data_IF_929202077308
#
_entry.id   IF_929202077308
#
_cell.length_a   1.000
_cell.length_b   1.000
_cell.length_c   1.000
_cell.angle_alpha   90.00
_cell.angle_beta   90.00
_cell.angle_gamma   90.00
#
_symmetry.space_group_name_H-M   'P 1'
#
loop_
_entity.id
_entity.type
_entity.pdbx_description
1 polymer ?
#
# COMPACT_ATOMS: atom_id res chain seq x y z
N UNK A 1 9.04 -8.40 5.24
CA UNK A 1 8.89 -9.53 5.19
C UNK A 1 7.71 -10.57 5.84
N UNK A 2 7.79 -10.20 7.19
CA UNK A 2 6.36 -10.36 7.82
C UNK A 2 4.92 -10.88 7.00
N UNK A 3 4.92 -9.83 5.87
CA UNK A 3 3.24 -9.93 5.47
C UNK A 3 3.09 -11.04 4.74
N UNK A 4 4.36 -11.45 3.92
CA UNK A 4 4.21 -12.99 3.42
C UNK A 4 3.48 -13.80 4.33
N UNK A 5 3.64 -14.02 5.68
CA UNK A 5 3.30 -15.40 6.67
C UNK A 5 2.10 -14.93 6.87
N UNK A 6 1.29 -13.46 7.42
CA UNK A 6 0.41 -12.97 7.55
C UNK A 6 -0.80 -13.58 6.26
N UNK A 7 -0.76 -13.77 4.92
CA UNK A 7 -1.12 -13.80 3.88
C UNK A 7 -1.62 -15.43 3.87
N UNK A 8 0.01 -15.74 4.02
CA UNK A 8 -0.49 -17.24 4.07
C UNK A 8 -1.45 -18.34 5.21
N UNK A 9 -1.09 -17.32 5.85
CA UNK A 9 -2.15 -17.98 7.38
C UNK A 9 -3.62 -17.53 6.61
N UNK A 10 -4.14 -16.39 6.38
CA UNK A 10 -5.41 -16.08 6.28
C UNK A 10 -5.38 -17.05 4.87
N UNK A 11 -5.02 -17.42 4.12
CA UNK A 11 -5.43 -18.25 2.83
C UNK A 11 -5.89 -19.25 3.19
N UNK A 12 -4.78 -20.20 4.27
CA UNK A 12 -5.01 -21.32 4.92
C UNK A 12 -6.30 -20.98 5.54
N UNK A 13 -6.56 -20.46 6.28
CA UNK A 13 -8.08 -19.99 7.68
C UNK A 13 -9.41 -20.05 6.06
N UNK A 14 -8.73 -19.67 5.25
CA UNK A 14 -10.41 -19.57 3.66
C UNK A 14 -10.63 -20.85 3.73
N UNK A 15 -9.01 -21.59 3.63
CA UNK A 15 -9.13 -22.84 2.91
C UNK A 15 -9.56 -23.76 4.01
N UNK A 16 -10.25 -23.70 5.09
CA UNK A 16 -9.87 -25.19 6.10
C UNK A 16 -11.51 -25.31 6.22
N UNK A 17 -12.27 -24.37 6.10
CA UNK A 17 -13.70 -25.02 5.62
C UNK A 17 -13.58 -26.00 4.93
N UNK A 18 -12.95 -25.97 3.51
CA UNK A 18 -13.31 -27.01 2.07
C UNK A 18 -12.38 -28.32 2.62
N UNK A 19 -11.30 -28.21 3.16
CA UNK A 19 -10.31 -28.96 3.87
C UNK A 19 -11.22 -30.03 5.10
N UNK A 20 -11.74 -29.38 5.76
CA UNK A 20 -12.80 -29.96 6.78
C UNK A 20 -13.48 -30.92 6.02
N UNK A 21 -14.43 -30.58 5.14
CA UNK A 21 -15.69 -31.48 4.44
C UNK A 21 -14.94 -32.42 3.99
N UNK A 22 -13.55 -32.51 3.09
CA UNK A 22 -13.05 -33.53 2.47
C UNK A 22 -12.56 -34.64 3.50
N UNK A 23 -12.28 -34.55 4.52
CA UNK A 23 -11.35 -35.08 5.84
C UNK A 23 -12.16 -35.53 6.76
N UNK A 24 -13.01 -34.83 7.02
CA UNK A 24 -14.18 -35.75 8.08
C UNK A 24 -15.71 -35.93 7.49
N UNK A 25 -15.88 -35.12 6.89
CA UNK A 25 -17.44 -35.44 6.30
C UNK A 25 -17.75 -36.82 5.29
N UNK A 26 -16.19 -37.29 4.76
CA UNK A 26 -16.21 -38.46 4.02
C UNK A 26 -17.00 -38.70 2.71
N UNK A 27 -17.73 -38.00 2.31
CA UNK A 27 -18.72 -38.14 1.35
C UNK A 27 -18.63 -37.77 0.21
N UNK A 28 -17.34 -37.12 -0.38
CA UNK A 28 -16.73 -37.69 -1.49
C UNK A 28 -15.95 -38.05 -1.95
N UNK A 29 -15.27 -38.36 -3.01
CA UNK A 29 -14.22 -39.23 -3.74
C UNK A 29 -13.02 -38.55 -3.89
N UNK A 30 -11.86 -38.77 -3.34
CA UNK A 30 -10.93 -38.32 -2.81
C UNK A 30 -10.40 -37.49 -3.89
N UNK A 31 -10.47 -38.00 -5.70
CA UNK A 31 -9.90 -37.38 -6.13
C UNK A 31 -11.18 -35.87 -7.05
N UNK A 32 -12.38 -36.12 -6.23
CA UNK A 32 -13.15 -34.97 -6.93
C UNK A 32 -12.65 -34.07 -5.48
N UNK A 33 -12.38 -34.66 -4.19
CA UNK A 33 -11.97 -33.07 -3.17
C UNK A 33 -10.86 -32.61 -3.92
N UNK A 34 -9.77 -33.47 -4.46
CA UNK A 34 -8.45 -33.03 -4.72
C UNK A 34 -8.75 -31.70 -6.00
N UNK A 35 -9.34 -32.10 -6.42
CA UNK A 35 -9.65 -31.55 -7.82
C UNK A 35 -10.02 -29.82 -7.37
N UNK A 36 -11.15 -30.26 -6.46
CA UNK A 36 -11.79 -29.06 -6.35
C UNK A 36 -10.99 -28.31 -5.34
N UNK A 37 -9.75 -28.88 -4.60
CA UNK A 37 -8.99 -28.06 -3.58
C UNK A 37 -8.06 -27.25 -4.98
N UNK A 38 -7.46 -27.99 -5.61
CA UNK A 38 -6.92 -27.30 -6.51
C UNK A 38 -7.18 -25.81 -7.36
N UNK A 39 -8.36 -25.85 -7.88
CA UNK A 39 -9.13 -24.91 -8.51
C UNK A 39 -9.29 -24.13 -7.23
N UNK A 40 -9.98 -24.26 -5.90
CA UNK A 40 -9.92 -23.47 -4.72
C UNK A 40 -8.63 -22.36 -4.81
N UNK A 41 -7.47 -22.97 -4.20
CA UNK A 41 -6.25 -22.51 -4.44
C UNK A 41 -6.19 -22.00 -5.35
N UNK A 42 -6.16 -22.11 -7.08
CA UNK A 42 -6.07 -21.20 -7.87
C UNK A 42 -6.64 -19.82 -8.12
N UNK A 43 -7.93 -20.34 -8.00
CA UNK A 43 -8.68 -19.03 -7.49
C UNK A 43 -8.33 -18.21 -6.51
N UNK A 44 -8.24 -18.57 -4.75
CA UNK A 44 -7.72 -17.89 -4.15
C UNK A 44 -6.34 -16.74 -4.59
N UNK A 45 -5.16 -17.56 -4.81
CA UNK A 45 -4.33 -17.10 -5.68
C UNK A 45 -4.45 -15.76 -6.59
N UNK A 46 -5.26 -16.16 -7.29
CA UNK A 46 -5.96 -14.98 -8.30
C UNK A 46 -6.20 -13.94 -8.02
N UNK A 47 -7.43 -14.03 -7.22
CA UNK A 47 -8.22 -13.10 -6.28
C UNK A 47 -7.02 -12.25 -5.49
N UNK A 48 -5.86 -12.66 -4.68
CA UNK A 48 -5.43 -12.15 -3.99
C UNK A 48 -3.96 -11.34 -4.64
N UNK A 49 -3.93 -12.09 -6.08
CA UNK A 49 -3.25 -11.10 -7.04
C UNK A 49 -4.08 -9.80 -7.02
N UNK A 50 -4.69 -10.24 -7.86
CA UNK A 50 -5.90 -8.93 -8.04
C UNK A 50 -5.86 -7.82 -7.00
N UNK A 51 -6.18 -8.11 -5.54
CA UNK A 51 -6.58 -7.18 -4.80
C UNK A 51 -5.15 -6.79 -3.91
N UNK A 52 -3.60 -7.34 -4.54
CA UNK A 52 -2.39 -7.09 -3.58
C UNK A 52 -1.97 -5.92 -5.17
N UNK A 53 -2.34 -5.91 -6.16
CA UNK A 53 -1.96 -5.05 -7.09
C UNK A 53 -2.85 -3.66 -7.31
N UNK A 54 -4.59 -3.99 -6.83
CA UNK A 54 -5.40 -3.03 -6.10
C UNK A 54 -4.82 -1.82 -5.38
N UNK A 55 -4.69 -2.79 -4.46
CA UNK A 55 -3.79 -1.64 -2.99
C UNK A 55 -2.48 -1.12 -3.24
N UNK A 56 -1.51 -1.94 -4.27
CA UNK A 56 -0.32 -0.99 -4.67
C UNK A 56 -0.40 0.47 -5.56
N UNK A 57 -1.82 -0.06 -6.54
CA UNK A 57 -1.97 1.27 -7.23
C UNK A 57 -2.93 2.41 -6.53
N UNK A 58 -3.33 2.12 -5.40
CA UNK A 58 -4.44 2.99 -3.96
C UNK A 58 -2.71 3.76 -3.28
N UNK A 59 -2.36 2.74 -2.98
CA UNK A 59 -0.93 3.45 -1.96
C UNK A 59 -0.02 4.02 -2.51
N UNK A 60 -0.17 4.41 -4.34
CA UNK A 60 0.75 4.86 -5.27
C UNK A 60 0.05 6.30 -5.19
N UNK A 61 -1.33 6.21 -5.40
CA UNK A 61 -1.93 7.91 -5.41
C UNK A 61 -1.94 8.06 -4.52
N UNK A 62 -2.22 8.25 -3.51
CA UNK A 62 -2.03 8.80 -1.94
C UNK A 62 -0.32 9.18 -1.67
N UNK A 63 0.60 8.36 -1.90
CA UNK A 63 1.75 8.58 -1.96
C UNK A 63 2.08 10.18 -2.87
N UNK A 64 1.45 9.94 -3.87
CA UNK A 64 1.80 11.07 -5.18
C UNK A 64 0.92 12.52 -4.44
N UNK A 65 -0.30 12.25 -3.82
CA UNK A 65 -0.72 13.26 -3.05
C UNK A 65 0.05 13.98 -2.29
N UNK A 66 0.54 13.05 -0.96
CA UNK A 66 1.26 13.63 0.27
C UNK A 66 2.68 14.44 -0.34
N UNK A 67 2.92 13.58 -1.29
CA UNK A 67 4.42 14.68 -2.24
C UNK A 67 4.33 15.50 -2.30
N UNK A 68 2.87 16.06 -3.25
CA UNK A 68 2.91 17.01 -3.71
C UNK A 68 2.55 18.12 -3.00
N UNK A 69 1.57 17.99 -1.32
CA UNK A 69 2.17 18.82 -0.80
C UNK A 69 2.45 18.81 0.00
N UNK A 70 3.70 18.37 0.35
CA UNK A 70 5.11 18.41 1.03
C UNK A 70 5.92 19.74 -0.22
N UNK A 71 5.71 19.15 -1.30
CA UNK A 71 6.49 19.94 -2.69
C UNK A 71 6.12 21.53 -2.40
N UNK A 72 5.10 21.82 -2.88
CA UNK A 72 4.00 22.74 -2.40
C UNK A 72 4.50 23.86 -1.03
N UNK A 73 4.55 23.11 0.14
CA UNK A 73 4.73 23.96 1.61
C UNK A 73 6.60 24.38 1.60
N UNK A 74 7.01 23.00 0.91
CA UNK A 74 8.36 23.57 0.91
C UNK A 74 8.83 25.34 -0.32
N UNK A 75 7.65 24.93 -1.20
CA UNK A 75 8.30 25.82 -2.01
C UNK A 75 7.66 27.07 -1.23
N UNK A 76 6.86 26.93 -0.49
CA UNK A 76 5.97 28.17 0.49
C UNK A 76 7.57 28.53 0.99
N UNK A 77 7.93 27.87 2.13
CA UNK A 77 9.12 28.52 2.71
C UNK A 77 10.01 29.28 1.89
N UNK A 78 10.68 28.32 1.00
CA UNK A 78 11.66 28.49 0.07
C UNK A 78 11.38 30.34 -0.52
N UNK A 79 10.12 30.91 -0.76
CA UNK A 79 9.91 31.62 -1.15
C UNK A 79 9.66 32.93 0.32
N UNK A 80 9.10 32.51 1.33
CA UNK A 80 9.23 33.68 2.23
C UNK A 80 10.35 33.67 3.04
N UNK A 81 11.72 32.62 2.44
CA UNK A 81 12.88 33.03 3.04
C UNK A 81 13.42 34.05 2.30
N UNK A 82 13.05 33.52 1.00
CA UNK A 82 13.70 34.72 0.14
C UNK A 82 13.14 36.55 -0.19
N UNK A 83 12.10 36.35 0.42
CA UNK A 83 11.47 37.63 0.69
C UNK A 83 12.23 38.30 2.14
N UNK A 84 12.55 37.32 2.86
CA UNK A 84 13.19 37.76 4.37
C UNK A 84 14.76 37.99 4.22
N UNK A 85 15.32 37.50 3.16
CA UNK A 85 16.63 37.77 2.79
C UNK A 85 16.70 39.17 2.21
N UNK A 86 15.61 39.15 1.28
CA UNK A 86 15.61 40.85 0.23
C UNK A 86 15.13 41.33 1.30
N UNK A 87 14.50 41.41 2.05
CA UNK A 87 14.10 42.73 3.23
C UNK A 87 15.28 42.97 3.97
N UNK A 88 16.25 41.95 4.61
CA UNK A 88 17.67 41.90 5.34
C UNK A 88 18.33 42.80 4.21
N UNK A 89 18.54 42.77 3.51
CA UNK A 89 19.26 43.19 2.18
C UNK A 89 19.38 44.75 2.23
N UNK A 90 18.05 45.19 2.14
CA UNK A 90 17.27 46.60 1.74
C UNK A 90 17.39 47.46 2.96
N UNK A 91 17.44 46.88 4.59
CA UNK A 91 17.59 47.30 5.55
C UNK A 91 18.56 47.36 5.93
N UNK A 92 19.97 46.68 5.61
CA UNK A 92 21.82 46.74 5.64
C UNK A 92 21.40 47.87 4.84
N UNK A 93 21.29 48.33 3.58
CA UNK A 93 21.95 49.07 2.73
C UNK A 93 21.13 50.49 2.84
N UNK A 94 20.20 50.45 3.45
CA UNK A 94 19.84 52.22 4.24
C UNK A 94 20.79 52.52 5.11
N UNK A 95 20.81 51.70 5.84
CA UNK A 95 21.75 52.50 6.91
C UNK A 95 22.83 53.03 6.92
N UNK A 96 23.20 52.78 5.57
CA UNK A 96 24.95 53.22 5.34
C UNK A 96 24.97 54.91 4.92
N UNK A 97 23.18 55.80 4.95
CA UNK A 97 23.74 56.68 4.54
C UNK A 97 22.75 57.70 5.56
N UNK A 98 22.92 57.23 6.98
CA UNK A 98 22.18 58.27 7.44
C UNK A 98 23.14 58.96 8.96
#
# INVERSE_FOLDING_TARGET
MFARYSVLLLAALLAAPALWQAFVVGNLDVDTALIRYLIAVLLASLMLGILRALFRVYHRIQQEHEVQRQLEELRQQQAERRAAAAAAEEQAGGGEAA
#
